data_IF_771609211475
#
_entry.id   IF_771609211475
#
_cell.length_a   1.000
_cell.length_b   1.000
_cell.length_c   1.000
_cell.angle_alpha   90.00
_cell.angle_beta   90.00
_cell.angle_gamma   90.00
#
_symmetry.space_group_name_H-M   'P 1'
#
loop_
_entity.id
_entity.type
_entity.pdbx_description
1 polymer ?
#
# COMPACT_ATOMS: atom_id res chain seq x y z
N UNK A 1 16.94 -3.98 -2.02
CA UNK A 1 15.50 -4.33 -0.74
C UNK A 1 15.70 -5.76 -0.43
N UNK A 2 14.92 -6.18 0.79
CA UNK A 2 14.74 -7.51 1.33
C UNK A 2 13.64 -8.15 1.28
N UNK A 3 13.36 -8.96 0.52
CA UNK A 3 11.94 -9.59 0.13
C UNK A 3 11.22 -9.74 1.16
N UNK A 4 9.94 -9.83 1.59
CA UNK A 4 9.33 -10.59 3.13
C UNK A 4 9.28 -11.82 2.78
N UNK A 5 9.86 -12.84 3.61
CA UNK A 5 10.29 -14.06 3.56
C UNK A 5 8.99 -14.70 4.71
N UNK A 6 8.51 -13.83 5.68
CA UNK A 6 7.53 -14.18 6.58
C UNK A 6 6.58 -12.80 7.35
N UNK A 7 5.66 -13.30 7.40
CA UNK A 7 4.76 -11.71 8.42
C UNK A 7 3.09 -11.96 8.13
N UNK A 8 2.89 -11.03 8.53
CA UNK A 8 1.00 -11.28 8.80
C UNK A 8 0.62 -9.59 8.31
N UNK A 9 -0.29 -9.76 7.18
CA UNK A 9 -0.68 -8.09 6.59
C UNK A 9 -1.64 -7.87 7.61
N UNK A 10 -1.48 -6.72 7.82
CA UNK A 10 -2.83 -5.86 8.05
C UNK A 10 -4.02 -6.04 7.40
N UNK A 11 -5.17 -6.65 7.89
CA UNK A 11 -6.03 -6.89 7.28
C UNK A 11 -7.05 -5.63 6.72
N UNK A 12 -6.42 -4.36 7.01
CA UNK A 12 -7.53 -3.04 6.24
C UNK A 12 -6.44 -3.14 5.43
N UNK A 13 -5.06 -3.19 4.92
CA UNK A 13 -3.80 -3.27 3.85
C UNK A 13 -4.36 -4.33 2.93
N UNK A 14 -4.93 -5.60 3.35
CA UNK A 14 -5.03 -7.10 1.98
C UNK A 14 -6.27 -6.72 1.75
N UNK A 15 -7.21 -5.67 2.42
CA UNK A 15 -8.50 -5.98 1.74
C UNK A 15 -8.27 -4.59 0.90
N UNK A 16 -7.76 -3.54 0.73
CA UNK A 16 -7.77 -2.23 0.11
C UNK A 16 -6.88 -2.74 -0.91
N UNK A 17 -5.91 -2.98 -0.79
CA UNK A 17 -5.06 -4.10 -1.90
C UNK A 17 -5.73 -4.83 -2.65
N UNK A 18 -6.81 -5.61 -2.46
CA UNK A 18 -7.48 -6.63 -3.05
C UNK A 18 -8.66 -5.73 -4.10
N UNK A 19 -9.23 -4.31 -3.52
CA UNK A 19 -10.05 -3.65 -3.80
C UNK A 19 -9.19 -2.50 -4.96
N UNK A 20 -7.58 -2.67 -4.90
CA UNK A 20 -7.51 -1.65 -5.87
C UNK A 20 -7.19 -2.72 -6.90
N UNK A 21 -6.47 -3.75 -6.86
CA UNK A 21 -6.40 -5.01 -7.66
C UNK A 21 -7.59 -5.21 -8.47
N UNK A 22 -8.84 -4.59 -8.15
CA UNK A 22 -10.13 -5.24 -8.81
C UNK A 22 -10.23 -4.41 -9.70
N UNK A 23 -9.59 -2.94 -9.55
CA UNK A 23 -9.55 -1.92 -10.85
C UNK A 23 -8.92 -2.09 -12.00
N UNK A 24 -7.77 -2.52 -11.82
CA UNK A 24 -6.65 -2.87 -12.47
C UNK A 24 -5.42 -3.59 -11.41
N UNK A 25 -5.03 -4.62 -12.89
CA UNK A 25 -3.30 -5.24 -12.28
C UNK A 25 -3.00 -4.43 -11.31
N UNK A 26 -2.65 -4.47 -10.22
CA UNK A 26 -1.14 -3.63 -9.89
C UNK A 26 -0.42 -4.48 -9.66
N UNK A 27 0.91 -4.08 -9.44
CA UNK A 27 2.26 -4.63 -8.32
C UNK A 27 2.47 -4.30 -7.49
N UNK A 28 2.46 -4.71 -6.57
CA UNK A 28 2.69 -4.03 -4.39
C UNK A 28 3.88 -5.15 -4.36
N UNK A 29 5.08 -4.21 -3.94
CA UNK A 29 5.84 -4.85 -2.83
C UNK A 29 5.43 -4.38 -1.43
N UNK A 30 5.94 -5.42 -0.28
CA UNK A 30 5.31 -5.23 1.24
C UNK A 30 7.10 -4.51 1.57
N UNK A 31 7.42 -3.30 1.82
CA UNK A 31 8.45 -3.31 2.46
C UNK A 31 8.41 -3.36 3.99
N UNK A 32 9.53 -4.15 4.74
CA UNK A 32 9.56 -4.03 5.97
C UNK A 32 10.22 -3.21 6.44
N UNK A 33 9.50 -2.30 7.40
CA UNK A 33 9.78 -0.73 7.97
C UNK A 33 10.00 -0.65 9.48
N UNK A 34 11.04 0.05 9.59
CA UNK A 34 11.48 0.17 10.97
C UNK A 34 10.63 0.63 11.70
N UNK A 35 10.23 -0.57 13.14
CA UNK A 35 8.52 -0.08 13.90
C UNK A 35 7.61 -0.89 14.15
N UNK A 36 7.81 -1.58 12.40
CA UNK A 36 6.66 -2.74 12.72
C UNK A 36 7.44 -3.74 13.41
N UNK A 37 6.77 -3.57 14.99
CA UNK A 37 6.19 -4.51 15.43
C UNK A 37 5.55 -5.89 15.23
N UNK A 38 5.95 -7.18 15.73
CA UNK A 38 5.50 -8.49 15.22
C UNK A 38 4.91 -8.85 14.62
N UNK A 39 5.82 -8.47 13.41
CA UNK A 39 6.06 -9.16 11.63
C UNK A 39 4.25 -8.75 11.21
N UNK A 40 4.29 -7.87 11.69
CA UNK A 40 2.84 -7.51 11.09
C UNK A 40 3.14 -5.92 9.79
N UNK A 41 3.11 -6.66 8.55
CA UNK A 41 3.34 -5.67 7.74
C UNK A 41 1.89 -4.60 7.42
N UNK A 42 2.49 -3.38 7.56
CA UNK A 42 1.79 -2.24 7.39
C UNK A 42 1.75 -1.25 6.71
N UNK A 43 2.75 -1.22 5.89
CA UNK A 43 3.01 -0.74 4.69
C UNK A 43 3.22 -1.33 3.15
N UNK A 44 2.89 -0.60 2.04
CA UNK A 44 3.09 -1.52 1.07
C UNK A 44 3.04 -0.01 0.13
N UNK A 45 4.09 -0.52 -1.06
CA UNK A 45 4.40 0.36 -2.15
C UNK A 45 3.83 -0.54 -3.48
N UNK A 46 2.99 0.69 -4.09
CA UNK A 46 2.43 -0.11 -5.51
C UNK A 46 3.45 1.00 -6.53
N UNK A 47 4.07 0.08 -6.96
CA UNK A 47 4.96 0.24 -7.94
C UNK A 47 4.50 -0.03 -9.83
N UNK A 48 3.58 -0.65 -10.18
CA UNK A 48 2.84 -0.84 -11.22
C UNK A 48 1.84 -0.80 -11.54
N UNK A 49 1.19 -0.76 -12.71
CA UNK A 49 -0.54 -0.67 -13.07
C UNK A 49 -0.32 -1.06 -14.10
N UNK A 50 -1.44 -1.89 -14.80
CA UNK A 50 -1.02 -2.58 -15.89
C UNK A 50 0.08 -3.39 -16.37
N UNK A 51 0.93 -3.33 -15.63
CA UNK A 51 2.69 -4.28 -15.86
C UNK A 51 2.84 -3.21 -16.44
N UNK A 52 3.02 -2.16 -15.91
CA UNK A 52 3.76 -0.31 -16.62
C UNK A 52 4.00 0.15 -15.44
N UNK A 53 5.06 0.80 -14.91
CA UNK A 53 5.21 1.60 -13.72
C UNK A 53 4.56 2.56 -13.69
N UNK A 54 4.44 3.23 -12.56
CA UNK A 54 3.39 4.19 -12.27
C UNK A 54 3.59 5.39 -13.20
N UNK A 55 2.39 5.86 -13.98
CA UNK A 55 2.42 7.52 -14.56
C UNK A 55 2.38 8.14 -13.22
N UNK A 56 2.46 9.55 -12.92
CA UNK A 56 2.30 10.61 -12.49
C UNK A 56 0.95 10.69 -12.03
N UNK A 57 0.10 10.54 -13.56
CA UNK A 57 -1.23 10.61 -13.07
C UNK A 57 -1.92 9.29 -12.44
N UNK A 58 -1.32 7.94 -12.54
CA UNK A 58 -1.56 6.57 -11.93
C UNK A 58 -1.48 6.69 -10.80
N UNK A 59 -0.52 7.52 -9.81
CA UNK A 59 0.11 7.90 -8.84
C UNK A 59 -0.99 8.71 -8.07
N UNK A 60 -1.07 9.94 -8.64
CA UNK A 60 -1.96 10.75 -8.12
C UNK A 60 -3.27 9.77 -7.78
N UNK A 61 -4.23 9.07 -9.06
CA UNK A 61 -5.16 8.42 -8.85
C UNK A 61 -4.91 7.32 -7.65
N UNK A 62 -4.21 6.53 -7.59
CA UNK A 62 -3.76 5.37 -6.31
C UNK A 62 -3.62 6.39 -5.56
N UNK A 63 -3.11 7.47 -5.12
CA UNK A 63 -3.04 8.56 -3.62
C UNK A 63 -4.45 8.17 -3.38
N UNK A 64 -5.40 9.18 -4.44
CA UNK A 64 -6.79 9.59 -4.17
C UNK A 64 -8.02 8.12 -3.99
N UNK A 65 -7.32 7.13 -4.44
CA UNK A 65 -8.01 5.65 -4.17
C UNK A 65 -7.49 5.59 -2.44
N UNK A 66 -6.68 5.80 -2.15
CA UNK A 66 -6.20 5.72 -0.53
C UNK A 66 -7.06 6.35 -0.08
N UNK A 67 -6.82 7.56 -0.36
CA UNK A 67 -7.40 8.91 0.62
C UNK A 67 -9.18 8.82 0.56
N UNK A 68 -9.43 8.38 -0.16
CA UNK A 68 -10.92 8.27 -0.08
C UNK A 68 -11.68 7.20 0.27
N UNK A 69 -10.67 6.36 0.79
CA UNK A 69 -11.14 4.76 1.34
C UNK A 69 -11.97 5.26 2.80
N UNK A 70 -13.48 4.73 3.18
CA UNK A 70 -14.06 4.52 4.66
C UNK A 70 -12.97 4.93 6.10
N UNK A 71 -12.87 5.83 6.55
CA UNK A 71 -12.22 6.05 8.02
C UNK A 71 -11.21 4.81 8.59
N UNK A 72 -12.51 3.13 8.90
CA UNK A 72 -12.05 2.11 9.16
C UNK A 72 -10.61 1.81 8.04
N UNK A 73 -11.04 2.04 6.89
CA UNK A 73 -9.71 1.68 6.05
C UNK A 73 -8.82 2.64 5.40
N UNK A 74 -8.94 3.82 5.90
CA UNK A 74 -7.95 4.86 5.69
C UNK A 74 -6.55 4.74 5.62
N UNK A 75 -5.26 4.47 5.03
CA UNK A 75 -4.00 4.56 5.41
C UNK A 75 -4.18 6.18 6.67
N UNK A 76 -3.09 5.90 6.97
CA UNK A 76 -2.09 7.03 7.92
C UNK A 76 -1.53 8.09 6.84
N UNK A 77 -0.93 7.43 5.67
CA UNK A 77 -0.35 8.27 4.71
C UNK A 77 -0.20 7.21 3.55
N UNK A 78 -0.10 7.95 2.31
CA UNK A 78 -0.29 7.92 1.02
C UNK A 78 0.49 8.22 0.38
N UNK A 79 1.82 8.01 0.05
CA UNK A 79 2.39 9.01 -0.89
C UNK A 79 3.54 9.04 -2.00
N UNK A 80 3.41 9.92 -2.63
CA UNK A 80 4.15 9.65 -4.02
C UNK A 80 5.36 9.59 -3.87
N UNK A 81 6.72 8.70 -4.40
CA UNK A 81 8.04 8.41 -4.24
C UNK A 81 8.53 8.23 -5.61
N UNK A 82 9.86 8.18 -5.80
CA UNK A 82 10.27 8.16 -7.30
C UNK A 82 10.24 6.36 -7.37
N UNK A 83 9.67 5.51 -6.65
CA UNK A 83 9.67 4.00 -7.00
C UNK A 83 8.04 3.79 -7.09
N UNK A 84 7.06 4.87 -6.72
CA UNK A 84 5.42 4.27 -6.38
C UNK A 84 5.01 5.10 -5.43
N UNK A 85 3.67 4.68 -5.15
CA UNK A 85 3.25 4.83 -4.44
C UNK A 85 3.31 4.30 -3.12
N UNK A 86 3.91 4.80 -2.13
CA UNK A 86 3.86 4.19 -0.28
C UNK A 86 3.02 4.73 0.57
N UNK A 87 2.20 3.66 1.05
CA UNK A 87 1.25 3.54 1.42
C UNK A 87 1.46 3.01 2.89
N UNK A 88 0.93 3.58 4.06
CA UNK A 88 1.39 3.05 5.62
C UNK A 88 0.38 3.55 6.32
N UNK A 89 -0.38 2.28 7.23
CA UNK A 89 -1.20 1.84 7.96
C UNK A 89 -0.49 2.56 9.75
N UNK A 90 -1.36 3.22 10.49
CA UNK A 90 -1.10 3.52 11.62
C UNK A 90 -1.26 1.82 12.28
N UNK A 91 -0.17 1.55 13.71
CA UNK A 91 -0.69 0.54 14.18
C UNK A 91 -1.24 0.05 15.29
N UNK A 92 -2.15 1.04 15.29
CA UNK A 92 -3.38 0.70 15.96
C UNK A 92 -4.68 0.99 15.03
N UNK A 93 -5.65 0.62 14.73
CA UNK A 93 -6.90 1.17 14.61
C UNK A 93 -7.57 1.53 14.93
N UNK A 94 -8.52 3.14 14.94
CA UNK A 94 -9.33 3.91 14.98
C UNK A 94 -10.24 3.18 16.01
#
# INVERSE_FOLDING_TARGET
MTAVTEGRLDDRLALVLAQLGSTAPVTVELPTIDGEEDLVLRSALVTERDGEPLSEADAADVVTFFEQQNPSFQPLSAEVTPDGVLVTYPLAAP
#
